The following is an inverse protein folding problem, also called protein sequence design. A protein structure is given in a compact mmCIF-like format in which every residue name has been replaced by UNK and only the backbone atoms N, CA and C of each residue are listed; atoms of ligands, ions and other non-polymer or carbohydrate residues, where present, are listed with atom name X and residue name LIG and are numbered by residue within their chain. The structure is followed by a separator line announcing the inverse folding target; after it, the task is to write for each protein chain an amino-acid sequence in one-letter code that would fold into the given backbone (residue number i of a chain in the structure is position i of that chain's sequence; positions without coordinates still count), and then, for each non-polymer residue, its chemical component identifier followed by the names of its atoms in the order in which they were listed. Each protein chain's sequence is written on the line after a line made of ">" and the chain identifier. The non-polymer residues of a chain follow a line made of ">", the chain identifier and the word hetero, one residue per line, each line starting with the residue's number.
data_IF_568063865981
#
_entry.id   IF_568063865981
#
_cell.length_a   1.000
_cell.length_b   1.000
_cell.length_c   1.000
_cell.angle_alpha   90.00
_cell.angle_beta   90.00
_cell.angle_gamma   90.00
#
_symmetry.space_group_name_H-M   'P 1'
#
loop_
_entity.id
_entity.type
_entity.pdbx_description
1 polymer ?
#
# COMPACT_ATOMS: atom_id res chain seq x y z
N UNK A 1 -5.86 43.06 22.61
CA UNK A 1 -6.20 42.92 23.89
C UNK A 1 -7.76 42.60 24.89
N UNK A 2 -7.85 41.41 24.77
CA UNK A 2 -8.58 40.67 25.97
C UNK A 2 -9.84 40.45 24.80
N UNK A 3 -9.96 39.24 25.04
CA UNK A 3 -11.18 38.42 25.10
C UNK A 3 -11.96 38.48 25.85
N UNK A 4 -13.14 38.16 26.01
CA UNK A 4 -14.75 37.84 27.01
C UNK A 4 -15.28 36.45 25.96
N UNK A 5 -14.64 35.16 26.74
CA UNK A 5 -15.52 33.92 26.32
C UNK A 5 -17.01 33.96 27.16
N UNK A 6 -17.95 34.19 26.18
CA UNK A 6 -19.43 33.87 26.57
C UNK A 6 -20.00 32.45 26.89
N UNK A 7 -19.83 32.38 28.59
CA UNK A 7 -20.62 31.33 28.75
C UNK A 7 -21.40 30.79 28.24
N UNK A 8 -21.43 29.36 27.76
CA UNK A 8 -22.66 28.27 27.16
C UNK A 8 -23.52 27.83 28.16
N UNK A 9 -24.12 28.94 29.05
CA UNK A 9 -25.59 28.38 30.16
C UNK A 9 -26.11 27.24 29.33
N UNK A 10 -25.87 25.76 29.62
CA UNK A 10 -27.09 24.92 29.18
C UNK A 10 -27.89 25.33 29.46
N UNK A 11 -28.90 25.49 29.02
CA UNK A 11 -30.41 25.07 29.73
C UNK A 11 -31.05 24.20 29.51
N UNK A 12 -30.69 23.47 30.72
CA UNK A 12 -31.40 21.72 30.34
C UNK A 12 -32.95 22.04 30.52
N UNK A 13 -33.49 22.22 29.51
CA UNK A 13 -35.36 21.89 29.17
C UNK A 13 -35.99 21.47 30.13
N UNK A 14 -36.11 22.22 30.73
CA UNK A 14 -36.87 21.81 32.34
C UNK A 14 -38.20 21.32 32.26
N UNK A 15 -38.29 20.45 30.93
CA UNK A 15 -39.63 19.59 30.48
C UNK A 15 -39.46 18.48 30.47
N UNK A 16 -38.26 18.25 29.78
CA UNK A 16 -37.58 16.59 29.88
C UNK A 16 -37.54 15.76 30.63
N UNK A 17 -37.64 14.57 31.08
CA UNK A 17 -37.27 13.69 32.16
C UNK A 17 -36.37 12.27 31.53
N UNK A 18 -36.00 12.89 30.11
CA UNK A 18 -34.92 11.78 29.62
C UNK A 18 -33.35 12.46 30.33
N UNK A 19 -33.11 11.07 30.70
CA UNK A 19 -31.12 11.23 30.99
C UNK A 19 -30.87 11.74 29.98
N UNK A 20 -30.21 12.47 30.27
CA UNK A 20 -29.22 12.74 28.87
C UNK A 20 -27.80 12.66 29.19
N UNK A 21 -27.44 12.14 28.20
CA UNK A 21 -25.82 11.95 28.11
C UNK A 21 -25.30 13.53 28.49
N UNK A 22 -24.89 13.99 29.92
CA UNK A 22 -23.90 14.55 30.05
C UNK A 22 -22.75 14.67 29.43
N UNK A 23 -22.48 15.83 29.19
CA UNK A 23 -21.04 16.32 28.15
C UNK A 23 -19.65 16.04 28.80
N UNK A 24 -20.21 16.12 30.35
CA UNK A 24 -19.27 15.76 31.80
C UNK A 24 -19.11 14.61 31.92
N UNK A 25 -19.79 13.82 31.52
CA UNK A 25 -19.46 12.02 32.05
C UNK A 25 -17.89 11.71 31.15
N UNK A 26 -17.24 12.66 30.60
CA UNK A 26 -15.93 12.50 29.65
C UNK A 26 -14.71 12.74 31.45
N UNK A 27 -15.53 12.95 32.51
CA UNK A 27 -14.74 13.06 34.00
C UNK A 27 -14.45 12.10 33.95
N UNK A 28 -13.17 11.61 33.75
CA UNK A 28 -12.25 10.17 33.90
C UNK A 28 -12.71 9.72 35.32
N UNK A 29 -13.40 8.70 35.63
CA UNK A 29 -12.89 7.46 36.78
C UNK A 29 -11.31 7.22 36.88
N UNK A 30 -10.59 7.97 37.11
CA UNK A 30 -9.59 7.85 37.51
C UNK A 30 -9.53 7.19 38.75
N UNK A 31 -9.65 6.22 39.62
CA UNK A 31 -9.82 5.54 40.35
C UNK A 31 -10.40 4.09 41.19
N UNK A 32 -9.82 3.48 39.43
CA UNK A 32 -9.72 2.00 39.78
C UNK A 32 -8.22 1.61 39.18
N UNK A 33 -6.99 1.67 39.77
CA UNK A 33 -6.21 0.59 39.83
C UNK A 33 -6.05 -0.27 38.60
N UNK A 34 -5.80 -0.23 37.80
CA UNK A 34 -5.20 -0.97 36.46
C UNK A 34 -4.58 -2.01 37.11
N UNK A 35 -4.94 -3.00 38.19
CA UNK A 35 -4.47 -4.58 38.88
C UNK A 35 -5.90 -5.42 38.38
N UNK A 36 -5.28 -5.94 37.34
CA UNK A 36 -6.10 -6.79 36.05
C UNK A 36 -6.27 -8.06 36.92
N UNK A 37 -7.51 -7.76 37.86
CA UNK A 37 -8.71 -8.60 38.40
C UNK A 37 -9.65 -8.58 37.47
N UNK A 38 -10.06 -9.59 36.63
CA UNK A 38 -11.17 -9.08 36.05
C UNK A 38 -12.49 -9.66 37.30
N UNK A 39 -13.20 -8.37 36.93
CA UNK A 39 -14.34 -8.41 38.00
C UNK A 39 -15.49 -8.62 38.02
N UNK A 40 -15.57 -9.66 39.11
CA UNK A 40 -16.50 -11.15 38.68
C UNK A 40 -17.89 -10.48 37.65
N UNK A 41 -18.53 -11.35 36.99
CA UNK A 41 -19.53 -11.25 36.07
C UNK A 41 -20.78 -10.70 37.34
N UNK A 42 -21.71 -9.68 37.26
CA UNK A 42 -22.53 -9.40 37.97
C UNK A 42 -24.19 -10.34 37.14
N UNK A 43 -24.50 -9.57 35.81
CA UNK A 43 -25.50 -10.45 35.49
C UNK A 43 -25.18 -10.97 33.71
N UNK A 44 -25.86 -12.14 33.59
CA UNK A 44 -25.47 -12.22 31.95
C UNK A 44 -24.42 -12.43 31.21
N UNK A 45 -23.12 -12.84 32.21
CA UNK A 45 -21.73 -12.44 31.80
C UNK A 45 -21.57 -10.86 31.99
N UNK A 46 -21.64 -9.65 32.17
CA UNK A 46 -21.26 -8.89 32.38
C UNK A 46 -20.97 -8.07 33.38
N UNK A 47 -20.01 -7.39 33.98
CA UNK A 47 -19.56 -7.09 35.36
C UNK A 47 -20.73 -5.80 35.27
N UNK A 48 -20.93 -5.21 36.58
CA UNK A 48 -22.35 -4.53 36.92
C UNK A 48 -22.15 -2.90 36.45
N UNK A 49 -20.51 -2.86 36.40
CA UNK A 49 -20.76 -1.24 35.15
C UNK A 49 -21.04 -1.56 33.25
N UNK A 50 -20.84 -2.51 33.06
CA UNK A 50 -20.96 -3.06 31.78
C UNK A 50 -22.45 -3.30 31.75
N UNK A 51 -22.97 -3.84 32.53
CA UNK A 51 -24.43 -3.93 32.46
C UNK A 51 -25.43 -3.04 32.65
N UNK A 52 -24.99 -1.75 33.83
CA UNK A 52 -25.84 -0.92 33.84
C UNK A 52 -25.52 0.33 32.44
N UNK A 53 -24.36 -0.42 31.60
CA UNK A 53 -24.57 0.85 30.79
C UNK A 53 -25.16 -0.01 29.63
N UNK A 54 -25.14 -1.43 29.42
CA UNK A 54 -26.38 -1.82 28.48
C UNK A 54 -27.33 -1.54 28.96
N UNK A 55 -28.03 -1.84 30.12
CA UNK A 55 -29.66 -0.45 30.85
C UNK A 55 -29.67 0.75 30.45
N UNK A 56 -28.59 1.56 30.04
CA UNK A 56 -28.82 2.90 30.02
C UNK A 56 -29.07 2.50 28.41
N UNK A 57 -28.39 1.90 27.74
CA UNK A 57 -28.50 2.15 26.27
C UNK A 57 -29.67 1.48 25.89
N UNK A 58 -30.18 0.57 26.53
CA UNK A 58 -31.71 0.06 26.42
C UNK A 58 -32.50 0.38 26.84
N UNK A 59 -32.88 1.56 27.55
CA UNK A 59 -33.50 2.70 28.17
C UNK A 59 -33.28 3.88 27.04
N UNK A 60 -32.58 4.36 26.73
CA UNK A 60 -32.48 5.43 25.41
C UNK A 60 -32.65 5.07 24.43
N UNK A 61 -32.70 3.71 23.81
CA UNK A 61 -33.07 3.15 22.62
C UNK A 61 -34.59 2.89 22.34
N UNK A 62 -35.35 2.22 23.63
CA UNK A 62 -36.71 2.02 24.00
C UNK A 62 -37.35 2.75 24.96
N UNK A 63 -36.77 3.66 25.14
CA UNK A 63 -37.91 4.66 26.22
C UNK A 63 -39.30 5.03 25.62
N UNK A 64 -39.75 4.76 24.34
CA UNK A 64 -40.67 5.06 23.92
C UNK A 64 -41.81 3.51 23.94
N UNK A 65 -41.49 2.51 24.09
CA UNK A 65 -41.98 1.12 24.68
C UNK A 65 -42.09 0.68 26.08
N UNK A 66 -40.84 1.56 26.64
CA UNK A 66 -40.95 1.13 28.26
C UNK A 66 -42.28 1.57 28.69
N UNK A 67 -42.76 0.72 29.40
CA UNK A 67 -43.66 1.24 30.48
C UNK A 67 -43.55 2.06 31.70
N UNK A 68 -42.69 3.21 31.62
CA UNK A 68 -42.53 3.87 32.99
C UNK A 68 -43.59 4.92 33.20
N UNK A 69 -44.00 4.96 34.85
CA UNK A 69 -44.43 5.85 35.23
C UNK A 69 -43.76 7.39 35.13
N UNK A 70 -44.57 8.69 36.02
CA UNK A 70 -43.62 9.58 36.41
C UNK A 70 -42.52 9.54 37.68
N UNK A 71 -43.05 8.86 38.36
CA UNK A 71 -42.05 8.25 39.93
C UNK A 71 -40.97 7.39 39.37
N UNK A 72 -40.98 6.60 38.35
CA UNK A 72 -40.45 5.25 37.86
C UNK A 72 -39.38 6.67 37.26
N UNK A 73 -39.62 7.50 36.38
CA UNK A 73 -38.44 8.57 35.74
C UNK A 73 -37.67 9.28 36.56
N UNK A 74 -38.44 10.25 37.41
CA UNK A 74 -37.74 10.57 38.60
C UNK A 74 -36.70 9.80 39.24
N UNK A 75 -37.07 8.83 39.31
CA UNK A 75 -36.33 7.59 40.37
C UNK A 75 -35.10 7.05 39.56
N UNK A 76 -35.33 6.74 38.37
CA UNK A 76 -34.28 6.43 37.70
C UNK A 76 -33.12 7.83 37.24
N UNK A 77 -33.60 8.69 37.32
CA UNK A 77 -32.70 10.16 36.84
C UNK A 77 -31.97 10.27 38.01
N UNK A 78 -32.83 10.14 39.19
CA UNK A 78 -32.03 10.12 40.80
C UNK A 78 -30.73 9.00 41.11
N UNK A 79 -30.97 7.96 40.55
CA UNK A 79 -30.07 7.28 40.47
C UNK A 79 -28.56 7.39 39.27
N UNK A 80 -29.40 7.17 38.22
CA UNK A 80 -28.26 7.92 37.18
C UNK A 80 -27.54 9.10 37.68
N UNK A 81 -27.54 10.06 38.00
CA UNK A 81 -27.22 11.14 38.89
C UNK A 81 -25.98 10.87 40.43
N UNK A 82 -27.33 10.25 40.73
CA UNK A 82 -25.73 9.37 42.00
C UNK A 82 -24.77 8.88 41.29
N UNK A 83 -24.80 8.04 40.35
CA UNK A 83 -23.69 6.94 39.51
C UNK A 83 -22.77 8.41 38.74
N UNK A 84 -23.29 8.95 38.32
CA UNK A 84 -22.24 9.86 37.33
C UNK A 84 -22.33 10.85 38.76
N UNK A 85 -22.77 11.53 39.28
CA UNK A 85 -22.42 12.82 40.08
C UNK A 85 -22.05 12.87 41.84
N UNK A 86 -22.32 11.47 42.50
CA UNK A 86 -22.40 11.22 43.89
C UNK A 86 -23.35 11.53 44.25
N UNK A 87 -23.55 12.14 45.28
CA UNK A 87 -24.37 12.43 46.55
C UNK A 87 -24.56 13.69 46.08
N UNK A 88 -25.76 13.98 46.33
CA UNK A 88 -26.46 15.67 45.99
C UNK A 88 -25.38 16.80 46.98
N UNK A 89 -24.83 17.83 46.67
CA UNK A 89 -24.20 18.61 46.87
C UNK A 89 -24.94 20.09 46.55
N UNK A 90 -25.90 20.66 47.67
CA UNK A 90 -26.30 21.61 47.39
C UNK A 90 -25.47 23.02 47.16
N UNK A 91 -24.43 23.56 47.04
CA UNK A 91 -23.35 24.08 46.56
C UNK A 91 -23.00 23.81 45.21
N UNK A 92 -23.62 22.86 44.14
CA UNK A 92 -23.08 22.73 43.42
C UNK A 92 -24.52 22.78 42.14
N UNK A 93 -25.39 22.13 42.86
CA UNK A 93 -26.96 22.34 42.15
C UNK A 93 -27.86 23.28 42.33
N UNK A 94 -27.74 24.45 42.52
CA UNK A 94 -28.65 25.34 43.56
C UNK A 94 -30.52 25.11 42.77
N UNK A 95 -31.01 26.41 43.74
CA UNK A 95 -32.35 26.00 43.61
C UNK A 95 -33.02 26.14 42.46
N UNK A 96 -34.05 24.96 42.02
CA UNK A 96 -34.89 25.18 41.16
C UNK A 96 -36.06 26.38 41.45
N UNK A 97 -36.41 27.23 40.63
CA UNK A 97 -37.46 27.95 40.79
C UNK A 97 -38.62 27.33 41.10
N UNK A 98 -39.51 28.36 42.23
CA UNK A 98 -40.56 27.43 42.80
C UNK A 98 -41.42 26.83 41.42
N UNK A 99 -41.80 27.32 40.38
CA UNK A 99 -42.75 26.85 38.98
C UNK A 99 -42.18 26.04 38.96
N UNK A 100 -40.77 25.28 38.96
CA UNK A 100 -40.54 24.07 38.18
C UNK A 100 -40.35 22.62 39.21
N UNK A 101 -41.86 21.99 39.11
CA UNK A 101 -41.84 20.98 40.00
C UNK A 101 -40.84 19.97 39.42
N UNK A 102 -40.83 19.69 38.38
CA UNK A 102 -40.13 18.66 37.68
C UNK A 102 -38.73 18.26 38.33
N UNK A 103 -38.39 19.48 37.96
CA UNK A 103 -36.89 19.88 38.91
C UNK A 103 -36.79 19.48 39.95
N UNK A 104 -37.69 20.21 41.34
CA UNK A 104 -37.93 20.25 42.35
C UNK A 104 -38.12 18.52 43.01
N UNK A 105 -38.92 17.54 42.01
CA UNK A 105 -38.95 16.37 42.31
C UNK A 105 -38.27 15.79 41.78
N UNK A 106 -37.20 15.62 41.00
CA UNK A 106 -36.12 15.34 40.55
C UNK A 106 -34.62 15.24 41.79
N UNK A 107 -34.68 16.94 41.79
CA UNK A 107 -33.84 16.80 42.93
C UNK A 107 -33.86 16.29 44.66
N UNK A 108 -35.25 16.13 44.94
CA UNK A 108 -35.81 15.23 46.06
C UNK A 108 -35.38 14.40 45.97
N UNK A 109 -35.92 13.69 44.68
CA UNK A 109 -35.52 12.20 44.56
C UNK A 109 -33.74 12.10 44.99
N UNK A 110 -33.27 12.43 44.28
CA UNK A 110 -31.82 12.30 44.29
C UNK A 110 -31.47 12.86 45.51
N UNK A 111 -31.18 14.14 46.33
CA UNK A 111 -31.27 14.13 47.39
C UNK A 111 -31.54 13.28 48.55
N UNK A 112 -32.90 12.33 48.56
CA UNK A 112 -33.16 11.24 49.21
C UNK A 112 -31.80 9.93 49.62
N UNK A 113 -31.31 10.11 48.13
CA UNK A 113 -30.25 8.89 48.19
C UNK A 113 -29.08 8.87 49.37
N UNK A 114 -29.00 10.15 49.37
CA UNK A 114 -27.76 10.83 50.43
C UNK A 114 -26.70 10.20 50.13
N UNK A 115 -26.09 9.46 50.75
CA UNK A 115 -24.22 9.06 50.45
C UNK A 115 -24.31 7.27 49.98
N UNK A 116 -25.34 7.38 48.98
CA UNK A 116 -25.44 6.06 48.59
C UNK A 116 -24.03 5.74 46.81
N UNK A 117 -23.74 4.89 47.31
CA UNK A 117 -22.51 4.24 46.93
C UNK A 117 -23.16 4.25 45.17
N UNK A 118 -21.94 4.41 44.58
CA UNK A 118 -22.43 4.34 42.90
C UNK A 118 -22.98 3.28 42.66
N UNK A 119 -22.08 2.04 42.82
CA UNK A 119 -22.49 0.41 42.46
C UNK A 119 -23.77 0.78 42.90
N UNK A 120 -24.11 0.71 44.50
CA UNK A 120 -25.60 0.36 44.70
C UNK A 120 -26.56 1.29 43.95
N UNK A 121 -26.26 2.19 43.62
CA UNK A 121 -27.07 3.38 42.50
C UNK A 121 -27.32 2.33 41.29
N UNK A 122 -26.35 1.75 40.66
CA UNK A 122 -26.00 1.26 39.31
C UNK A 122 -27.57 -0.43 39.34
N UNK A 123 -27.04 -0.91 40.82
CA UNK A 123 -27.90 -2.35 40.67
C UNK A 123 -29.57 -1.78 40.96
N UNK A 124 -30.02 -0.61 41.91
CA UNK A 124 -31.07 0.29 41.89
C UNK A 124 -31.53 0.56 40.32
N UNK A 125 -30.83 1.13 39.87
CA UNK A 125 -31.18 1.50 38.23
C UNK A 125 -31.30 0.19 37.51
N UNK A 126 -30.77 -0.53 37.62
CA UNK A 126 -30.65 -1.68 36.65
C UNK A 126 -32.35 -2.82 37.19
N UNK A 127 -32.71 -2.62 38.60
CA UNK A 127 -33.40 -3.32 38.90
C UNK A 127 -34.79 -2.80 38.50
N UNK A 128 -34.92 -1.43 38.96
CA UNK A 128 -35.90 -0.32 38.55
C UNK A 128 -36.57 -1.10 37.34
N UNK A 129 -35.45 -0.79 35.99
CA UNK A 129 -35.66 -0.70 34.70
C UNK A 129 -36.12 -1.80 34.20
N UNK A 130 -35.47 -3.03 34.82
CA UNK A 130 -35.63 -4.30 34.77
C UNK A 130 -37.53 -4.78 35.28
N UNK A 131 -38.03 -4.25 36.10
CA UNK A 131 -38.62 -4.58 36.65
C UNK A 131 -40.39 -3.62 36.00
N UNK A 132 -39.76 -1.95 34.95
CA UNK A 132 -40.70 -1.30 34.28
C UNK A 132 -40.35 -2.07 32.75
N UNK A 133 -39.65 -2.89 32.33
CA UNK A 133 -39.67 -3.25 30.88
C UNK A 133 -39.21 -5.25 31.01
N UNK A 134 -39.79 -6.07 30.97
CA UNK A 134 -39.72 -7.70 31.04
C UNK A 134 -39.13 -8.04 29.31
N UNK A 135 -38.82 -6.75 28.64
CA UNK A 135 -38.09 -6.86 27.52
C UNK A 135 -36.88 -6.76 27.35
N UNK A 136 -36.42 -6.22 28.70
CA UNK A 136 -34.94 -6.05 29.35
C UNK A 136 -34.53 -7.11 29.11
N UNK A 137 -34.69 -8.56 29.98
CA UNK A 137 -34.26 -9.83 29.88
C UNK A 137 -34.19 -10.53 28.08
N UNK A 138 -34.58 -10.67 27.85
CA UNK A 138 -34.57 -11.17 26.23
C UNK A 138 -33.64 -10.09 25.48
N UNK A 139 -33.98 -8.78 25.47
CA UNK A 139 -32.53 -7.92 24.95
C UNK A 139 -31.16 -8.00 25.40
N UNK A 140 -30.89 -7.94 27.18
CA UNK A 140 -29.48 -8.69 27.34
C UNK A 140 -28.84 -9.96 27.21
N UNK A 141 -29.89 -11.02 26.84
CA UNK A 141 -29.57 -12.26 26.23
C UNK A 141 -29.55 -12.29 24.90
N UNK A 142 -29.74 -11.41 24.17
CA UNK A 142 -29.10 -11.09 22.74
C UNK A 142 -27.78 -10.06 22.79
N UNK A 143 -27.76 -9.67 23.73
CA UNK A 143 -26.21 -8.82 23.58
C UNK A 143 -25.26 -9.66 24.41
N UNK A 144 -25.53 -11.10 25.35
CA UNK A 144 -24.82 -11.63 25.97
C UNK A 144 -23.97 -12.56 24.51
N UNK A 145 -25.24 -13.26 23.84
CA UNK A 145 -24.69 -13.80 22.84
C UNK A 145 -24.00 -13.19 21.23
N UNK A 146 -24.08 -11.66 21.59
CA UNK A 146 -23.49 -10.94 20.12
C UNK A 146 -21.75 -10.47 20.94
N UNK A 147 -21.79 -10.45 22.53
CA UNK A 147 -20.44 -10.61 22.50
C UNK A 147 -19.88 -12.00 22.35
N UNK A 148 -20.16 -12.94 23.07
CA UNK A 148 -19.94 -14.50 22.94
C UNK A 148 -19.82 -14.90 21.12
N UNK A 149 -20.38 -14.36 20.42
CA UNK A 149 -19.73 -14.53 18.89
C UNK A 149 -19.20 -13.65 18.66
N UNK A 150 -19.35 -12.53 18.91
CA UNK A 150 -17.93 -11.50 18.59
C UNK A 150 -16.16 -11.85 19.16
N UNK A 151 -16.38 -12.37 20.32
CA UNK A 151 -15.29 -13.14 20.70
C UNK A 151 -14.63 -14.41 19.94
N UNK A 152 -15.77 -15.53 19.68
CA UNK A 152 -15.53 -16.12 18.82
C UNK A 152 -14.70 -15.91 17.35
N UNK A 153 -15.60 -14.65 17.12
CA UNK A 153 -14.87 -14.49 15.82
C UNK A 153 -13.59 -14.04 15.99
N UNK A 154 -12.84 -13.10 16.55
CA UNK A 154 -12.22 -12.75 16.87
C UNK A 154 -10.82 -13.82 16.94
N UNK A 155 -10.94 -15.05 17.69
CA UNK A 155 -10.35 -16.18 18.22
C UNK A 155 -10.19 -16.76 16.87
N UNK A 156 -10.91 -16.89 16.12
CA UNK A 156 -11.24 -17.81 14.97
C UNK A 156 -10.48 -16.90 14.23
N UNK A 157 -10.50 -15.75 14.06
CA UNK A 157 -9.30 -14.68 12.73
C UNK A 157 -7.57 -15.05 13.43
N UNK A 158 -8.04 -14.52 14.33
CA UNK A 158 -6.42 -14.58 15.19
C UNK A 158 -5.74 -16.28 15.21
N UNK A 159 -6.59 -17.42 15.84
CA UNK A 159 -6.49 -18.53 14.77
C UNK A 159 -5.85 -18.55 13.41
N UNK A 160 -6.53 -18.26 12.33
CA UNK A 160 -6.18 -18.15 11.15
C UNK A 160 -5.07 -16.99 11.19
N UNK A 161 -4.75 -16.34 11.20
CA UNK A 161 -3.53 -15.25 11.14
C UNK A 161 -2.19 -16.52 11.51
N UNK A 162 -2.47 -17.14 12.59
CA UNK A 162 -1.32 -17.51 13.19
C UNK A 162 -0.63 -18.66 12.37
N UNK A 163 -2.23 -19.22 11.80
CA UNK A 163 -1.84 -20.51 10.92
C UNK A 163 -1.62 -19.99 9.51
N UNK A 164 -1.95 -18.73 8.79
CA UNK A 164 -1.36 -18.10 7.89
C UNK A 164 -0.21 -17.62 8.16
N UNK A 165 0.47 -17.12 9.12
CA UNK A 165 1.95 -16.88 9.10
C UNK A 165 2.82 -18.08 9.42
N UNK A 166 2.55 -19.30 10.30
CA UNK A 166 3.02 -20.37 9.97
C UNK A 166 3.32 -20.79 8.84
N UNK A 167 2.55 -21.23 8.32
CA UNK A 167 2.67 -21.94 6.42
C UNK A 167 3.45 -20.73 5.65
N UNK A 168 3.46 -19.12 5.79
CA UNK A 168 4.22 -18.36 5.14
C UNK A 168 6.16 -18.64 5.80
N UNK A 169 6.13 -18.38 6.77
CA UNK A 169 7.49 -18.95 7.76
C UNK A 169 8.06 -20.22 6.83
N UNK A 170 7.15 -21.21 6.96
CA UNK A 170 7.86 -22.18 6.67
C UNK A 170 7.99 -22.40 5.39
N UNK A 171 7.20 -21.79 4.42
CA UNK A 171 7.61 -21.41 3.40
C UNK A 171 8.61 -20.52 2.83
N UNK A 172 8.90 -19.86 3.50
CA UNK A 172 10.44 -19.29 3.43
C UNK A 172 11.46 -19.98 3.63
N UNK A 173 11.02 -20.59 4.61
CA UNK A 173 12.20 -21.29 5.17
C UNK A 173 12.55 -22.40 4.36
N UNK A 174 11.84 -23.25 3.38
CA UNK A 174 12.07 -23.66 2.35
C UNK A 174 12.66 -23.12 1.41
N UNK A 175 12.14 -21.78 0.89
CA UNK A 175 13.17 -21.04 -0.46
C UNK A 175 14.44 -20.60 0.01
N UNK A 176 14.26 -20.54 0.97
CA UNK A 176 16.13 -20.22 1.35
C UNK A 176 16.92 -21.50 1.92
N UNK A 177 16.28 -23.09 2.07
CA UNK A 177 16.84 -24.09 2.04
C UNK A 177 17.41 -23.79 0.26
N UNK A 178 16.47 -24.17 -0.85
CA UNK A 178 16.53 -24.33 -1.89
C UNK A 178 17.26 -23.32 -2.66
N UNK A 179 17.28 -21.94 -2.28
CA UNK A 179 18.84 -21.28 -2.97
C UNK A 179 19.85 -21.49 -2.22
N UNK A 180 20.15 -21.99 -0.87
CA UNK A 180 21.13 -22.48 -0.60
C UNK A 180 21.52 -23.62 -0.54
N UNK A 181 20.88 -24.81 -1.67
CA UNK A 181 21.24 -25.91 -2.14
C UNK A 181 21.98 -25.54 -3.45
N UNK A 182 21.30 -24.52 -4.08
CA UNK A 182 21.01 -23.97 -5.49
C UNK A 182 22.80 -23.09 -5.83
N UNK A 183 23.00 -22.36 -4.89
CA UNK A 183 24.33 -21.96 -4.77
C UNK A 183 25.21 -22.82 -3.99
N UNK A 184 25.33 -23.92 -3.51
CA UNK A 184 26.25 -24.80 -3.27
C UNK A 184 26.38 -25.77 -4.56
N UNK A 185 25.18 -25.89 -5.09
CA UNK A 185 25.30 -27.36 -6.54
C UNK A 185 26.05 -25.86 -7.35
N UNK A 186 26.06 -24.28 -7.84
CA UNK A 186 26.38 -23.78 -8.90
C UNK A 186 28.26 -23.62 -8.52
N UNK A 187 28.26 -23.18 -7.41
CA UNK A 187 29.59 -23.24 -6.82
C UNK A 187 30.69 -24.94 -7.19
N UNK A 188 30.05 -25.38 -6.96
CA UNK A 188 30.35 -27.32 -7.12
C UNK A 188 30.56 -27.50 -8.91
N UNK A 189 29.71 -26.85 -9.39
CA UNK A 189 29.63 -26.84 -11.11
C UNK A 189 31.05 -25.85 -11.60
N UNK A 190 30.72 -25.15 -10.76
CA UNK A 190 32.24 -23.78 -11.10
C UNK A 190 33.66 -24.25 -10.74
N UNK A 191 33.54 -24.79 -9.64
CA UNK A 191 34.92 -25.95 -9.36
C UNK A 191 35.37 -27.14 -10.38
N UNK A 192 33.91 -27.80 -10.88
CA UNK A 192 34.43 -28.87 -11.55
C UNK A 192 34.64 -28.10 -13.17
N UNK A 193 33.86 -27.08 -13.65
CA UNK A 193 34.61 -26.36 -15.04
C UNK A 193 36.26 -25.60 -14.80
N UNK A 194 36.62 -25.30 -13.38
CA UNK A 194 37.76 -25.04 -13.31
C UNK A 194 38.91 -25.75 -13.58
N UNK A 195 38.29 -27.11 -12.72
CA UNK A 195 38.97 -27.85 -12.77
C UNK A 195 39.27 -28.89 -14.69
N UNK A 196 38.06 -28.52 -15.24
CA UNK A 196 38.28 -29.87 -16.32
C UNK A 196 39.01 -28.05 -17.08
N UNK A 197 38.47 -26.57 -17.38
CA UNK A 197 40.14 -26.01 -18.18
C UNK A 197 41.22 -26.52 -17.70
N UNK A 198 41.87 -26.42 -16.33
CA UNK A 198 42.82 -26.61 -16.06
C UNK A 198 43.34 -28.02 -16.81
N UNK A 199 42.48 -28.94 -16.87
CA UNK A 199 43.01 -30.11 -17.45
C UNK A 199 42.88 -30.11 -18.79
N UNK A 200 42.11 -29.70 -19.35
CA UNK A 200 42.52 -28.79 -20.76
C UNK A 200 43.75 -28.16 -21.29
N UNK A 201 43.69 -27.09 -20.66
CA UNK A 201 45.33 -26.40 -20.68
C UNK A 201 46.40 -27.48 -20.43
N UNK A 202 46.53 -27.87 -19.77
CA UNK A 202 47.61 -29.55 -19.31
C UNK A 202 47.84 -30.01 -20.87
N UNK A 203 46.94 -30.50 -21.28
CA UNK A 203 46.89 -31.27 -22.22
C UNK A 203 47.09 -30.33 -23.75
N UNK A 204 47.05 -29.13 -23.70
CA UNK A 204 47.21 -28.43 -25.00
C UNK A 204 48.77 -27.98 -24.50
N UNK A 205 48.87 -27.60 -23.75
CA UNK A 205 50.33 -27.18 -23.66
C UNK A 205 51.05 -28.81 -23.81
N UNK A 206 50.97 -29.73 -23.07
CA UNK A 206 52.01 -30.86 -23.69
C UNK A 206 51.51 -31.16 -25.60
N UNK A 207 50.68 -30.95 -25.58
CA UNK A 207 50.65 -31.22 -27.30
C UNK A 207 51.32 -30.07 -28.19
N UNK A 208 51.17 -28.73 -27.91
CA UNK A 208 52.05 -27.45 -27.99
C UNK A 208 53.61 -27.60 -28.04
N UNK A 209 53.91 -28.66 -27.22
CA UNK A 209 55.35 -28.65 -26.59
C UNK A 209 55.55 -29.91 -27.80
N UNK A 210 54.87 -30.83 -27.81
CA UNK A 210 54.75 -32.35 -28.67
C UNK A 210 55.30 -31.88 -30.01
N UNK A 211 54.34 -30.81 -30.53
CA UNK A 211 54.01 -30.22 -31.90
C UNK A 211 55.59 -29.46 -32.19
N UNK A 212 56.55 -28.89 -30.95
CA UNK A 212 57.04 -27.60 -30.96
C UNK A 212 58.19 -28.66 -31.37
N UNK A 213 58.39 -29.42 -30.74
CA UNK A 213 59.39 -30.42 -30.88
C UNK A 213 59.79 -31.08 -32.22
N UNK A 214 58.58 -31.43 -32.88
CA UNK A 214 57.75 -32.29 -34.06
C UNK A 214 58.85 -30.78 -34.94
N UNK A 215 58.43 -29.72 -34.92
CA UNK A 215 58.92 -28.59 -35.69
C UNK A 215 60.25 -28.19 -35.82
N UNK A 216 60.72 -28.25 -34.30
CA UNK A 216 61.72 -28.01 -33.98
C UNK A 216 63.16 -29.06 -35.04
N UNK A 217 62.19 -30.29 -34.90
CA UNK A 217 62.53 -31.21 -36.38
C UNK A 217 63.23 -31.24 -37.52
N UNK A 218 61.16 -30.56 -37.73
CA UNK A 218 61.23 -30.17 -39.31
C UNK A 218 62.01 -29.14 -39.23
N UNK A 219 62.48 -27.74 -38.20
CA UNK A 219 63.60 -26.97 -38.87
C UNK A 219 64.78 -27.46 -39.39
N UNK A 220 64.98 -28.32 -38.04
CA UNK A 220 66.31 -28.99 -38.96
C UNK A 220 66.56 -29.49 -40.51
N UNK A 221 65.38 -29.94 -40.77
CA UNK A 221 65.36 -30.54 -42.62
C UNK A 221 65.14 -29.15 -43.22
N UNK A 222 64.65 -28.39 -42.60
CA UNK A 222 63.99 -27.03 -43.56
C UNK A 222 65.46 -26.17 -43.80
N UNK A 223 66.12 -26.17 -42.67
CA UNK A 223 67.32 -25.77 -42.81
C UNK A 223 68.64 -26.27 -44.13
N UNK A 224 67.98 -27.20 -45.07
CA UNK A 224 68.33 -27.83 -45.87
C UNK A 224 67.57 -27.08 -47.48
N UNK A 225 66.32 -26.39 -47.12
CA UNK A 225 66.00 -25.68 -48.34
C UNK A 225 65.32 -24.65 -48.01
N UNK A 226 65.49 -23.42 -48.82
CA UNK A 226 65.07 -21.89 -48.83
C UNK A 226 63.68 -21.73 -49.26
N UNK A 227 63.52 -20.57 -49.03
CA UNK A 227 62.86 -19.06 -49.33
C UNK A 227 61.31 -19.29 -49.36
N UNK A 228 60.29 -17.95 -49.61
CA UNK A 228 59.38 -17.75 -49.00
C UNK A 228 58.09 -17.09 -49.59
N UNK A 229 56.72 -17.14 -49.30
CA UNK A 229 55.85 -16.13 -49.77
C UNK A 229 54.36 -16.78 -49.13
N UNK A 230 52.98 -16.58 -48.71
CA UNK A 230 52.63 -14.90 -48.21
C UNK A 230 51.04 -15.11 -47.36
N UNK A 231 50.76 -13.84 -47.00
CA UNK A 231 49.80 -14.00 -46.02
C UNK A 231 48.56 -13.08 -47.09
N UNK A 232 47.42 -13.40 -46.47
CA UNK A 232 46.04 -12.30 -46.91
C UNK A 232 45.27 -11.65 -46.18
N UNK A 233 45.37 -10.18 -45.84
CA UNK A 233 44.13 -9.17 -45.37
C UNK A 233 42.87 -9.61 -45.88
N UNK A 234 41.70 -9.27 -44.96
CA UNK A 234 40.56 -9.03 -45.50
C UNK A 234 39.64 -7.75 -45.07
N UNK A 235 38.80 -7.16 -45.91
CA UNK A 235 38.54 -5.42 -45.96
C UNK A 235 37.65 -5.83 -45.42
N UNK A 236 36.92 -4.55 -44.46
CA UNK A 236 35.34 -3.56 -43.93
C UNK A 236 34.38 -3.65 -45.35
N UNK A 237 33.08 -3.56 -44.74
CA UNK A 237 32.00 -3.14 -45.80
C UNK A 237 30.69 -2.40 -45.39
N UNK A 238 30.73 -1.44 -46.02
CA UNK A 238 29.34 -0.31 -46.10
C UNK A 238 28.23 -0.92 -45.27
N UNK A 239 27.20 -0.29 -45.53
CA UNK A 239 27.03 1.71 -45.40
C UNK A 239 25.17 1.67 -45.54
N UNK A 240 24.34 1.22 -44.38
CA UNK A 240 23.24 2.37 -44.62
C UNK A 240 23.25 2.48 -43.10
N UNK A 241 22.25 3.36 -42.66
CA UNK A 241 22.46 3.16 -40.83
C UNK A 241 21.16 2.57 -40.67
N UNK A 242 21.50 1.43 -40.46
CA UNK A 242 20.78 0.55 -39.48
C UNK A 242 20.54 1.03 -38.23
N UNK A 243 19.60 1.12 -38.20
CA UNK A 243 19.35 1.51 -36.30
C UNK A 243 19.80 0.23 -35.87
N UNK A 244 20.92 0.49 -34.51
CA UNK A 244 21.92 -0.58 -34.38
C UNK A 244 20.05 -0.89 -33.39
N UNK A 245 20.52 -2.02 -32.93
CA UNK A 245 19.56 -3.42 -32.01
C UNK A 245 19.57 -2.04 -30.80
N UNK A 246 18.67 -2.40 -30.09
CA UNK A 246 18.64 -1.63 -28.67
C UNK A 246 19.02 -2.81 -27.63
N UNK A 247 19.83 -2.67 -27.09
CA UNK A 247 20.66 -3.71 -25.67
C UNK A 247 19.27 -3.29 -24.47
N UNK A 248 18.66 -4.58 -24.22
CA UNK A 248 18.16 -4.95 -23.07
C UNK A 248 18.23 -6.07 -21.96
N UNK A 249 18.39 -5.82 -20.08
CA UNK A 249 18.90 -6.69 -19.47
C UNK A 249 18.09 -6.10 -18.44
N UNK A 250 18.23 -7.00 -17.07
CA UNK A 250 17.09 -6.53 -15.77
C UNK A 250 18.30 -6.76 -15.14
N UNK A 251 18.03 -6.24 -13.46
CA UNK A 251 18.25 -6.07 -12.63
C UNK A 251 17.61 -6.53 -11.60
N UNK A 252 18.29 -7.10 -10.27
CA UNK A 252 16.86 -7.62 -9.21
C UNK A 252 17.24 -6.14 -8.34
N UNK A 253 16.39 -6.15 -6.98
CA UNK A 253 16.02 -5.36 -6.44
C UNK A 253 15.20 -3.74 -6.65
N UNK A 254 14.36 -4.17 -6.96
CA UNK A 254 12.94 -3.08 -7.77
C UNK A 254 13.02 -2.38 -6.27
N UNK A 255 13.05 -2.70 -4.98
CA UNK A 255 12.66 -2.40 -3.90
C UNK A 255 13.78 -1.30 -3.93
N UNK A 256 14.70 -1.36 -3.73
CA UNK A 256 16.23 -0.60 -3.43
C UNK A 256 15.63 0.64 -4.66
N UNK A 257 16.13 0.38 -6.07
CA UNK A 257 15.42 1.25 -6.82
C UNK A 257 14.54 2.20 -6.81
N UNK A 258 13.17 1.45 -6.58
CA UNK A 258 12.29 2.77 -5.92
C UNK A 258 12.04 3.45 -4.95
N UNK A 259 12.61 2.83 -3.90
CA UNK A 259 13.23 3.47 -2.63
C UNK A 259 14.26 4.90 -3.15
N UNK A 260 14.96 4.97 -4.04
CA UNK A 260 15.87 5.53 -4.41
C UNK A 260 15.41 7.05 -5.24
N UNK A 261 14.43 6.45 -5.83
CA UNK A 261 13.72 7.61 -7.00
C UNK A 261 12.15 8.42 -6.37
N UNK A 262 11.73 7.62 -5.19
CA UNK A 262 10.53 7.91 -4.54
C UNK A 262 10.54 9.27 -4.02
N UNK A 263 11.74 9.82 -3.79
CA UNK A 263 12.13 11.22 -3.43
C UNK A 263 11.68 12.24 -4.45
N UNK A 264 11.98 11.93 -5.54
CA UNK A 264 12.20 12.98 -6.66
C UNK A 264 10.66 12.77 -7.99
N UNK A 265 9.93 13.31 -7.30
CA UNK A 265 8.23 13.52 -8.23
C UNK A 265 8.59 13.12 -9.77
N UNK A 266 9.81 13.94 -10.29
CA UNK A 266 9.95 14.22 -11.97
C UNK A 266 10.58 12.70 -12.22
N UNK A 267 10.59 11.52 -11.54
CA UNK A 267 10.98 9.93 -11.77
C UNK A 267 9.80 9.26 -11.58
N UNK A 268 8.77 10.27 -10.82
CA UNK A 268 7.71 8.76 -10.76
C UNK A 268 6.73 9.21 -11.55
N UNK A 269 5.64 8.50 -11.99
CA UNK A 269 4.30 8.70 -12.57
C UNK A 269 3.52 7.60 -12.43
N UNK A 270 2.35 8.12 -12.92
CA UNK A 270 0.96 7.16 -12.52
C UNK A 270 0.38 6.90 -14.00
N UNK A 271 0.74 5.78 -14.25
CA UNK A 271 0.29 5.32 -15.44
C UNK A 271 -1.21 4.35 -15.57
N UNK A 272 -2.47 5.41 -15.61
CA UNK A 272 -4.07 5.15 -15.72
C UNK A 272 -4.69 4.20 -16.20
N UNK A 273 -4.88 3.27 -15.97
CA UNK A 273 -6.50 2.70 -16.31
C UNK A 273 -6.31 2.53 -17.73
N UNK A 274 -6.03 1.33 -18.55
CA UNK A 274 -6.61 1.74 -19.60
C UNK A 274 -5.89 2.71 -20.58
N UNK A 275 -4.79 3.45 -20.02
CA UNK A 275 -4.03 4.89 -20.22
C UNK A 275 -2.76 4.21 -20.98
N UNK A 276 -2.19 4.93 -22.12
CA UNK A 276 -0.49 4.87 -22.47
C UNK A 276 0.33 6.14 -22.34
N UNK A 277 1.26 6.42 -21.54
CA UNK A 277 2.30 7.20 -21.04
C UNK A 277 3.21 7.46 -22.22
N UNK A 278 3.26 8.50 -22.94
CA UNK A 278 4.88 8.58 -23.71
C UNK A 278 5.96 9.74 -22.70
N UNK A 279 7.07 9.08 -22.34
CA UNK A 279 8.18 10.34 -22.22
C UNK A 279 9.17 10.46 -23.56
N UNK A 280 9.39 11.47 -23.79
CA UNK A 280 9.73 11.97 -25.17
C UNK A 280 10.94 12.19 -24.22
N UNK A 281 12.02 12.51 -24.91
CA UNK A 281 13.60 11.97 -24.43
C UNK A 281 14.34 12.71 -25.76
N UNK A 282 14.68 13.64 -25.91
CA UNK A 282 15.67 14.73 -26.97
C UNK A 282 16.87 14.16 -27.12
N UNK A 283 17.31 13.93 -27.93
CA UNK A 283 18.55 13.81 -28.19
C UNK A 283 19.67 14.91 -27.91
N UNK A 284 20.62 14.38 -26.99
CA UNK A 284 21.77 15.48 -26.52
C UNK A 284 23.12 15.72 -27.46
N UNK A 285 23.09 16.94 -27.89
CA UNK A 285 24.21 17.40 -28.67
C UNK A 285 25.69 16.84 -28.36
N UNK A 286 25.79 16.94 -27.57
CA UNK A 286 27.18 15.85 -26.53
C UNK A 286 27.17 14.28 -26.50
N UNK A 287 25.60 13.79 -27.02
CA UNK A 287 25.75 12.63 -26.30
C UNK A 287 25.65 11.74 -27.39
N UNK A 288 25.82 10.19 -26.95
CA UNK A 288 25.97 9.23 -28.13
C UNK A 288 24.99 7.87 -28.14
N UNK A 289 24.23 8.04 -27.07
CA UNK A 289 23.54 6.72 -26.38
C UNK A 289 22.66 7.43 -24.91
N UNK A 290 21.14 6.49 -25.14
CA UNK A 290 20.39 6.93 -24.29
C UNK A 290 20.18 6.03 -23.69
N UNK A 291 20.10 5.89 -21.87
CA UNK A 291 19.87 4.96 -20.73
C UNK A 291 18.22 4.94 -20.33
N UNK A 292 17.71 4.25 -20.51
CA UNK A 292 16.83 4.13 -19.40
C UNK A 292 16.64 2.68 -18.28
N UNK A 293 16.12 3.32 -17.00
CA UNK A 293 15.55 2.49 -16.44
C UNK A 293 14.25 2.36 -15.87
N UNK A 294 13.22 1.35 -15.02
CA UNK A 294 12.02 1.48 -14.76
C UNK A 294 12.06 0.34 -14.35
N UNK A 295 10.84 0.91 -13.06
CA UNK A 295 10.18 -0.54 -12.40
C UNK A 295 9.03 0.29 -12.07
N UNK A 296 7.91 -0.71 -11.56
CA UNK A 296 6.25 -0.61 -11.19
C UNK A 296 6.36 -1.55 -9.31
N UNK A 297 5.41 -1.39 -8.82
CA UNK A 297 5.58 -1.50 -7.31
C UNK A 297 4.89 -3.27 -7.30
N UNK A 298 3.62 -3.52 -7.98
CA UNK A 298 3.26 -4.65 -7.81
C UNK A 298 2.47 -5.27 -8.91
N UNK A 299 2.62 -4.61 -10.05
CA UNK A 299 2.10 -5.60 -11.37
C UNK A 299 2.72 -5.26 -13.03
N UNK A 300 2.73 -5.57 -13.70
CA UNK A 300 3.66 -5.63 -15.32
C UNK A 300 3.01 -4.11 -16.02
N UNK A 301 4.55 -4.16 -16.80
CA UNK A 301 3.71 -3.02 -17.46
C UNK A 301 4.14 -3.20 -19.23
N UNK A 302 3.59 -2.78 -19.93
CA UNK A 302 4.14 -3.18 -21.81
C UNK A 302 5.08 -1.96 -21.25
N UNK A 303 5.84 -1.99 -22.32
CA UNK A 303 7.00 -0.78 -22.54
C UNK A 303 7.83 -1.12 -23.85
N UNK A 304 7.68 0.16 -24.58
CA UNK A 304 8.87 0.09 -25.89
C UNK A 304 9.12 1.48 -26.29
N UNK A 305 10.20 1.38 -27.42
CA UNK A 305 10.72 2.64 -27.43
C UNK A 305 10.65 2.40 -29.18
N UNK A 306 10.06 3.98 -29.47
CA UNK A 306 10.14 4.27 -30.94
C UNK A 306 10.97 5.77 -30.92
N UNK A 307 11.45 6.05 -32.22
CA UNK A 307 12.89 7.25 -32.32
C UNK A 307 11.89 7.92 -33.50
N UNK A 308 11.61 9.67 -33.05
CA UNK A 308 11.20 10.31 -34.15
C UNK A 308 12.18 11.03 -34.63
N UNK A 309 12.62 11.22 -35.95
CA UNK A 309 13.34 12.26 -36.64
C UNK A 309 12.91 13.29 -37.02
N UNK A 310 12.90 14.08 -35.83
CA UNK A 310 12.27 15.63 -35.51
C UNK A 310 13.56 16.66 -34.78
N UNK A 311 13.72 17.63 -35.30
CA UNK A 311 14.61 18.61 -34.61
C UNK A 311 14.16 19.12 -33.13
N UNK A 312 14.42 18.29 -31.94
CA UNK A 312 14.34 19.10 -30.57
C UNK A 312 13.93 20.61 -30.77
N UNK A 313 12.54 21.12 -30.38
CA UNK A 313 12.68 22.14 -29.67
C UNK A 313 12.85 22.52 -28.41
N UNK A 314 13.03 21.43 -27.49
CA UNK A 314 14.08 21.79 -26.57
C UNK A 314 14.66 20.25 -26.14
N UNK A 315 15.40 20.63 -24.95
CA UNK A 315 16.38 19.64 -24.48
C UNK A 315 15.79 18.61 -23.41
N UNK A 316 14.58 19.55 -22.71
CA UNK A 316 13.96 18.92 -21.38
C UNK A 316 13.11 17.33 -22.09
N UNK A 317 12.90 16.93 -21.24
CA UNK A 317 12.50 15.34 -21.06
C UNK A 317 10.73 15.97 -20.91
N UNK A 318 10.05 15.35 -21.46
CA UNK A 318 8.59 16.05 -21.71
C UNK A 318 7.44 14.97 -21.55
N UNK A 319 6.30 14.70 -20.83
CA UNK A 319 5.69 13.80 -20.82
C UNK A 319 4.54 14.27 -21.45
N UNK A 320 3.78 12.86 -22.17
CA UNK A 320 2.79 13.18 -23.06
C UNK A 320 1.67 11.96 -22.42
N UNK A 321 0.63 12.46 -22.14
CA UNK A 321 -0.06 11.52 -22.53
C UNK A 321 -1.39 11.21 -23.14
N UNK A 322 -1.64 10.01 -23.33
CA UNK A 322 -2.48 9.53 -24.48
C UNK A 322 -3.34 8.47 -24.18
N UNK A 323 -4.80 9.24 -23.62
CA UNK A 323 -5.52 8.79 -23.29
C UNK A 323 -6.36 7.72 -24.43
N UNK A 324 -5.96 6.87 -24.73
CA UNK A 324 -7.09 5.42 -25.39
C UNK A 324 -6.57 5.94 -27.51
N UNK A 325 -5.85 4.89 -27.81
CA UNK A 325 -5.54 4.86 -29.02
C UNK A 325 -6.74 4.20 -29.44
N UNK A 326 -8.11 5.17 -29.64
CA UNK A 326 -9.15 4.74 -30.68
C UNK A 326 -9.32 5.04 -32.00
N UNK A 327 -7.93 4.84 -32.49
CA UNK A 327 -7.89 4.74 -33.68
C UNK A 327 -7.05 3.47 -35.13
N UNK A 328 -8.09 2.57 -34.15
CA UNK A 328 -8.46 1.44 -35.60
C UNK A 328 -9.56 1.07 -36.16
N UNK A 329 -10.49 1.94 -36.41
CA UNK A 329 -11.19 1.55 -37.53
C UNK A 329 -11.42 2.94 -38.16
N UNK A 330 -10.54 3.38 -39.43
CA UNK A 330 -10.66 3.82 -40.10
C UNK A 330 -11.52 3.72 -41.31
N UNK A 331 -13.04 3.56 -41.43
CA UNK A 331 -13.86 3.21 -42.73
C UNK A 331 -12.98 4.53 -43.75
N UNK A 332 -13.03 3.88 -44.67
CA UNK A 332 -12.44 5.21 -45.70
C UNK A 332 -13.71 6.02 -46.16
N UNK A 333 -13.63 7.16 -45.81
CA UNK A 333 -14.18 8.21 -46.33
C UNK A 333 -13.44 9.81 -46.85
N UNK A 334 -14.10 9.83 -48.03
CA UNK A 334 -12.92 11.28 -48.29
C UNK A 334 -13.40 12.56 -48.18
N UNK A 335 -12.63 13.11 -47.86
CA UNK A 335 -12.95 14.50 -48.33
C UNK A 335 -13.04 16.10 -47.46
N UNK A 336 -11.75 16.52 -46.81
CA UNK A 336 -11.71 17.62 -47.27
C UNK A 336 -10.54 18.18 -46.86
N UNK A 337 -9.51 19.22 -47.70
CA UNK A 337 -8.32 19.35 -47.73
C UNK A 337 -8.65 20.92 -46.98
N UNK A 338 -7.49 21.27 -46.11
CA UNK A 338 -7.67 22.07 -45.07
C UNK A 338 -5.97 21.77 -45.14
N UNK A 339 -5.08 23.10 -45.42
CA UNK A 339 -3.98 23.14 -45.54
C UNK A 339 -2.93 23.59 -43.91
N UNK A 340 -2.11 22.85 -43.99
CA UNK A 340 -1.26 23.77 -42.96
C UNK A 340 -0.59 22.91 -41.48
N UNK A 341 -0.60 21.59 -41.63
CA UNK A 341 -0.19 20.44 -40.46
C UNK A 341 1.18 20.30 -41.01
N UNK A 342 2.37 20.64 -40.57
CA UNK A 342 3.45 20.25 -41.02
C UNK A 342 3.69 18.77 -40.95
N UNK A 343 4.23 17.90 -42.04
CA UNK A 343 4.72 16.79 -42.05
C UNK A 343 4.45 15.83 -41.13
N UNK A 344 4.07 14.76 -40.59
CA UNK A 344 4.04 14.02 -39.81
C UNK A 344 5.52 13.54 -39.68
N UNK A 345 6.68 13.64 -38.58
CA UNK A 345 7.77 13.63 -38.42
C UNK A 345 8.21 11.32 -38.66
N UNK A 346 8.76 11.26 -39.53
CA UNK A 346 8.94 10.08 -39.59
C UNK A 346 9.19 9.56 -38.07
N UNK A 347 8.18 8.08 -37.41
CA UNK A 347 8.96 7.33 -36.65
C UNK A 347 9.62 5.90 -36.59
N UNK A 348 10.84 5.72 -36.42
CA UNK A 348 11.01 4.38 -36.55
C UNK A 348 11.05 3.52 -34.88
N UNK A 349 10.46 1.76 -35.23
CA UNK A 349 10.53 1.34 -33.52
C UNK A 349 12.02 0.70 -33.62
N UNK A 350 12.45 1.02 -32.49
CA UNK A 350 14.00 0.38 -31.56
C UNK A 350 13.50 -0.69 -30.82
N UNK A 351 12.43 -0.67 -30.10
CA UNK A 351 12.28 -2.04 -28.74
C UNK A 351 10.38 -2.11 -29.46
N UNK A 352 9.65 -2.95 -29.63
CA UNK A 352 8.25 -3.24 -29.54
C UNK A 352 7.90 -3.12 -28.21
N UNK A 353 6.62 -2.82 -28.39
CA UNK A 353 5.70 -2.89 -27.12
C UNK A 353 5.93 -4.15 -26.62
N UNK A 354 6.09 -4.50 -25.65
CA UNK A 354 5.79 -6.27 -24.76
C UNK A 354 5.39 -5.73 -23.34
N UNK A 355 4.68 -6.65 -22.72
CA UNK A 355 4.66 -6.83 -21.71
C UNK A 355 6.39 -7.05 -20.29
N UNK A 356 6.40 -5.71 -19.55
CA UNK A 356 7.69 -6.41 -18.95
C UNK A 356 7.14 -6.83 -17.18
N UNK A 357 7.90 -7.79 -16.37
CA UNK A 357 7.74 -8.05 -15.65
C UNK A 357 8.82 -6.92 -14.77
N UNK A 358 8.14 -5.96 -14.84
CA UNK A 358 8.93 -4.76 -13.99
C UNK A 358 8.65 -4.19 -12.21
N UNK A 359 7.87 -5.03 -12.18
CA UNK A 359 7.77 -5.40 -10.56
C UNK A 359 8.28 -6.24 -9.95
N UNK A 360 8.96 -7.36 -10.75
CA UNK A 360 9.83 -8.31 -10.02
C UNK A 360 11.28 -8.15 -10.25
N UNK A 361 11.85 -7.35 -11.49
CA UNK A 361 12.94 -6.91 -12.08
C UNK A 361 13.06 -5.62 -12.49
N UNK A 362 14.07 -4.93 -11.87
CA UNK A 362 13.82 -3.47 -13.03
C UNK A 362 14.79 -3.36 -14.54
N UNK A 363 13.90 -3.03 -14.89
CA UNK A 363 14.20 -3.04 -16.52
C UNK A 363 15.22 -2.16 -16.81
N UNK A 364 15.85 -2.12 -18.21
CA UNK A 364 17.33 -1.74 -18.13
C UNK A 364 17.54 -1.70 -19.57
N UNK A 365 17.44 -0.75 -20.53
CA UNK A 365 18.12 -0.84 -21.54
C UNK A 365 18.67 0.37 -22.17
N UNK A 366 19.49 0.35 -23.44
CA UNK A 366 20.23 0.98 -23.84
C UNK A 366 20.34 1.17 -25.25
N UNK A 367 20.21 2.53 -26.29
CA UNK A 367 20.19 2.61 -27.51
C UNK A 367 20.86 3.38 -27.93
N UNK A 368 21.96 3.17 -29.12
CA UNK A 368 22.73 4.15 -29.74
C UNK A 368 22.40 4.81 -30.61
N UNK A 369 22.57 6.41 -30.36
CA UNK A 369 21.40 7.58 -31.24
C UNK A 369 21.63 7.19 -32.62
N UNK A 370 21.12 6.93 -33.36
CA UNK A 370 20.70 6.61 -34.53
C UNK A 370 20.57 7.85 -35.91
N UNK A 371 20.67 9.00 -34.79
CA UNK A 371 21.03 10.63 -34.83
C UNK A 371 20.55 11.64 -34.54
N UNK A 372 20.04 13.05 -34.66
CA UNK A 372 18.73 13.82 -33.98
C UNK A 372 17.77 13.26 -34.06
N UNK A 373 16.93 13.38 -32.89
CA UNK A 373 15.47 12.93 -33.08
C UNK A 373 15.12 12.99 -31.31
N UNK A 374 13.88 12.56 -31.17
CA UNK A 374 13.15 12.37 -29.86
C UNK A 374 13.09 11.17 -29.31
N UNK A 375 13.62 10.54 -28.40
CA UNK A 375 13.03 9.01 -28.16
C UNK A 375 11.88 9.16 -27.92
N UNK A 376 10.90 8.12 -28.04
CA UNK A 376 9.60 7.99 -27.40
C UNK A 376 9.48 6.53 -26.40
N UNK A 377 9.83 6.82 -24.94
CA UNK A 377 9.06 5.64 -24.05
C UNK A 377 7.82 5.90 -24.15
N UNK A 378 7.37 4.62 -24.53
CA UNK A 378 5.98 4.32 -24.35
C UNK A 378 5.55 3.02 -23.18
N UNK A 379 5.09 3.61 -22.17
CA UNK A 379 4.44 3.14 -21.22
C UNK A 379 3.06 2.89 -21.15
N UNK A 380 2.64 1.34 -21.62
CA UNK A 380 1.80 0.97 -21.91
C UNK A 380 0.35 0.44 -20.90
N UNK A 381 -0.84 0.63 -20.94
CA UNK A 381 -1.46 0.03 -19.11
C UNK A 381 -3.06 -0.05 -20.07
N UNK A 382 -2.68 0.30 -21.78
CA UNK A 382 -4.12 -0.21 -22.38
C UNK A 382 -5.13 -1.21 -21.79
N UNK A 383 -3.98 -2.26 -21.49
CA UNK A 383 -4.86 -3.63 -21.23
C UNK A 383 -5.36 -4.01 -20.30
N UNK A 384 -5.17 -3.16 -18.65
CA UNK A 384 -5.65 -2.99 -17.52
C UNK A 384 -6.96 -2.69 -17.34
N UNK A 385 -7.77 -3.11 -17.28
CA UNK A 385 -9.00 -2.98 -17.08
C UNK A 385 -9.33 -2.12 -15.59
N UNK A 386 -8.79 -2.19 -14.24
CA UNK A 386 -8.80 -2.22 -12.92
C UNK A 386 -7.77 -1.84 -12.36
N UNK A 387 -6.48 -1.78 -12.91
CA UNK A 387 -5.21 -1.48 -12.34
C UNK A 387 -4.26 -0.25 -12.77
N UNK A 388 -4.43 0.80 -12.23
CA UNK A 388 -3.34 1.63 -12.14
C UNK A 388 -1.94 1.31 -11.93
N UNK A 389 -0.67 1.31 -12.61
CA UNK A 389 0.43 1.59 -12.01
C UNK A 389 1.30 2.85 -12.02
N UNK A 390 1.89 2.47 -10.71
CA UNK A 390 3.12 4.11 -10.41
C UNK A 390 4.56 3.10 -10.80
N UNK A 391 4.66 3.78 -11.94
CA UNK A 391 6.12 4.04 -12.58
C UNK A 391 7.19 5.16 -11.79
N UNK A 392 8.08 4.17 -11.74
CA UNK A 392 9.34 4.59 -11.06
C UNK A 392 10.64 4.45 -12.57
N UNK A 393 11.13 5.69 -12.59
CA UNK A 393 12.00 5.81 -14.09
C UNK A 393 12.66 6.81 -14.22
N UNK A 394 13.67 6.66 -14.47
CA UNK A 394 15.15 7.18 -14.89
C UNK A 394 15.45 7.30 -16.45
N UNK A 395 16.05 8.35 -16.93
CA UNK A 395 16.78 8.52 -18.56
C UNK A 395 17.54 9.23 -18.01
N UNK A 396 19.05 9.07 -19.08
CA UNK A 396 19.68 9.56 -19.04
C UNK A 396 20.87 9.40 -20.27
N UNK A 397 22.25 10.29 -20.72
CA UNK A 397 22.74 9.81 -21.43
C UNK A 397 23.96 10.10 -21.26
N UNK A 398 25.09 9.28 -22.38
CA UNK A 398 25.89 8.80 -22.24
C UNK A 398 26.70 9.89 -23.75
N UNK A 399 28.42 10.06 -23.60
CA UNK A 399 29.60 10.77 -23.97
C UNK A 399 29.96 9.47 -24.82
#
# INVERSE_FOLDING_TARGET
>A
MAEGEGNNDIVESSHDLTITDDQNASGETEGASETGEKELPYNYGFSLPEYYKLCLQYYHKEKQIIKLTYDDKVQLTAYWKQVSSGAFDPEKYPDVGYFDVIGNDRRRAWESLGNMEPREAMKKFCTLLGTCSPELAPWMEAQQKEKEEKERMRKEEEERLRREAEEAAERERQRLLEEEMRRKAEEEEEERRKQEIILRQQQEEQLLQQQQQQMLNKQQQYQQQQTPDQQPKAMAVNGTPRIAPPSLWTRPKVQEFIQHLKSDPTSVLVVGRGETMTVRVPTHEGGTCVFWEFATEFYDLGFGVSFEWSQPQTKNITVAVNESDDEEFGEEDKSAENESSPPKPRVDEVLPVERRPCNEEVIIGSHLYPGRGVYLLKFDNSYSLFRSKTLYYRVYYTR
#
